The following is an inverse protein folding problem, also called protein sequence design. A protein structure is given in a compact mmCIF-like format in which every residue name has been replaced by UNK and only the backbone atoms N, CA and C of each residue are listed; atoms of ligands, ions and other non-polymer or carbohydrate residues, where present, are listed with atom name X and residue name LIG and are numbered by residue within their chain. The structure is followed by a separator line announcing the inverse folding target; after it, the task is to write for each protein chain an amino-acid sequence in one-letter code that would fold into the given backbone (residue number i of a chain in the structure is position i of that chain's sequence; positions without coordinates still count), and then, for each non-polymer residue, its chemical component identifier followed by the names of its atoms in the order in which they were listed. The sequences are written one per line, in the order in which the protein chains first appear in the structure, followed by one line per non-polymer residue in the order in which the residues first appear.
data_IF_599291322238
#
_entry.id   IF_599291322238
#
_cell.length_a   1.000
_cell.length_b   1.000
_cell.length_c   1.000
_cell.angle_alpha   90.00
_cell.angle_beta   90.00
_cell.angle_gamma   90.00
#
_symmetry.space_group_name_H-M   'P 1'
#
loop_
_entity.id
_entity.type
_entity.pdbx_description
1 polymer ?
#
# COMPACT_ATOMS: atom_id res chain seq x y z
N UNK A 1 10.49 20.40 -18.03
CA UNK A 1 10.13 20.04 -16.18
C UNK A 1 10.56 18.40 -15.77
N UNK A 2 10.78 18.14 -14.91
CA UNK A 2 10.43 16.65 -14.42
C UNK A 2 9.58 16.21 -13.73
N UNK A 3 9.10 15.23 -14.05
CA UNK A 3 8.50 14.74 -13.15
C UNK A 3 8.55 14.74 -11.88
N UNK A 4 7.47 14.74 -10.72
CA UNK A 4 7.91 15.38 -9.43
C UNK A 4 7.16 13.64 -8.48
N UNK A 5 8.21 13.02 -8.14
CA UNK A 5 7.87 11.93 -7.49
C UNK A 5 7.86 11.48 -6.15
N UNK A 6 7.16 11.22 -4.94
CA UNK A 6 7.23 11.03 -4.13
C UNK A 6 7.37 9.26 -3.52
N UNK A 7 8.22 8.80 -3.11
CA UNK A 7 8.84 7.52 -2.80
C UNK A 7 7.89 7.22 -1.42
N UNK A 8 7.69 6.01 -0.65
CA UNK A 8 6.92 5.21 0.24
C UNK A 8 7.51 4.28 0.36
N UNK A 9 8.17 4.26 1.48
CA UNK A 9 8.55 2.33 1.91
C UNK A 9 9.36 2.58 3.00
N UNK A 10 8.94 1.97 4.03
CA UNK A 10 10.11 1.71 5.45
C UNK A 10 10.90 1.23 5.30
N UNK A 11 11.64 0.70 4.39
CA UNK A 11 13.03 0.03 4.36
C UNK A 11 13.93 1.39 3.99
N UNK A 12 14.62 1.89 4.87
CA UNK A 12 15.57 3.40 4.05
C UNK A 12 16.60 2.85 3.18
N UNK A 13 17.12 1.92 2.95
CA UNK A 13 18.47 1.35 2.42
C UNK A 13 18.20 1.31 1.40
N UNK A 14 16.40 0.76 0.56
CA UNK A 14 15.76 0.74 -0.16
C UNK A 14 15.53 2.01 -1.03
N UNK A 15 14.59 2.71 -0.14
CA UNK A 15 14.37 4.36 -0.57
C UNK A 15 15.61 4.52 -0.57
N UNK A 16 16.71 4.95 -0.14
CA UNK A 16 18.01 5.71 -0.46
C UNK A 16 18.15 5.74 -1.70
N UNK A 17 18.60 4.21 -2.05
CA UNK A 17 19.17 3.33 -3.24
C UNK A 17 17.77 3.70 -4.62
N UNK A 18 16.86 3.94 -4.88
CA UNK A 18 15.66 4.05 -5.43
C UNK A 18 15.67 5.74 -5.35
N UNK A 19 15.86 6.59 -4.68
CA UNK A 19 15.95 7.91 -4.84
C UNK A 19 17.12 8.13 -5.74
N UNK A 20 18.07 7.72 -5.65
CA UNK A 20 19.53 7.64 -6.32
C UNK A 20 19.00 7.33 -8.15
N UNK A 21 18.49 5.99 -8.04
CA UNK A 21 18.40 5.52 -9.52
C UNK A 21 17.25 6.53 -10.01
N UNK A 22 16.02 7.21 -9.58
CA UNK A 22 14.93 7.91 -10.26
C UNK A 22 15.64 9.33 -10.40
N UNK A 23 16.46 9.38 -9.13
CA UNK A 23 17.33 11.05 -9.69
C UNK A 23 17.56 11.35 -10.75
N UNK A 24 18.00 10.03 -11.56
CA UNK A 24 18.33 10.31 -12.80
C UNK A 24 17.77 10.82 -13.45
N UNK A 25 16.08 10.89 -14.11
CA UNK A 25 15.58 11.03 -14.52
C UNK A 25 14.63 11.83 -14.29
N UNK A 26 14.27 12.07 -13.12
CA UNK A 26 12.47 12.46 -12.01
C UNK A 26 13.31 13.41 -10.89
N UNK A 27 12.33 14.31 -10.04
CA UNK A 27 12.48 14.99 -9.26
C UNK A 27 11.83 14.55 -8.17
N UNK A 28 12.86 13.53 -7.15
CA UNK A 28 12.17 12.71 -6.06
C UNK A 28 12.23 14.39 -5.15
N UNK A 29 10.57 14.25 -4.45
CA UNK A 29 10.77 15.36 -3.93
C UNK A 29 10.79 14.81 -2.19
N UNK A 30 10.32 14.11 -2.12
CA UNK A 30 10.38 13.09 -1.01
C UNK A 30 10.36 12.32 -0.79
N UNK A 31 10.30 11.41 0.75
CA UNK A 31 10.34 10.24 1.02
C UNK A 31 9.18 9.77 1.98
N UNK A 32 8.71 9.10 2.04
CA UNK A 32 8.19 8.53 3.55
C UNK A 32 8.04 7.27 4.13
N UNK A 33 7.61 7.01 5.16
CA UNK A 33 7.86 5.56 6.14
C UNK A 33 6.70 5.00 6.42
N UNK A 34 5.68 5.25 6.39
CA UNK A 34 4.38 4.77 6.41
C UNK A 34 3.11 5.60 5.88
N UNK A 35 2.48 5.57 5.81
CA UNK A 35 0.99 5.47 4.76
C UNK A 35 0.48 7.12 5.56
N UNK A 36 0.51 7.35 6.45
CA UNK A 36 0.43 8.67 7.23
C UNK A 36 0.97 10.06 7.12
N UNK A 37 2.00 9.70 6.88
CA UNK A 37 2.87 10.19 6.12
C UNK A 37 3.04 10.82 5.02
N UNK A 38 3.32 9.29 4.42
CA UNK A 38 2.66 9.66 2.88
C UNK A 38 1.55 10.53 2.24
N UNK A 39 0.61 10.39 2.96
CA UNK A 39 -0.73 11.09 2.60
C UNK A 39 -0.19 12.84 3.21
N UNK A 40 0.30 12.86 4.22
CA UNK A 40 0.90 14.31 4.73
C UNK A 40 1.67 14.91 3.62
N UNK A 41 2.52 14.13 3.43
CA UNK A 41 3.84 14.97 1.69
C UNK A 41 2.64 14.96 0.45
N UNK A 42 2.44 13.96 0.43
CA UNK A 42 1.24 13.59 -1.21
C UNK A 42 0.17 14.79 -0.95
N UNK A 43 -0.47 15.27 0.06
CA UNK A 43 -1.29 16.49 0.03
C UNK A 43 -0.50 18.30 0.00
N UNK A 44 0.57 18.05 0.49
CA UNK A 44 1.07 19.47 0.62
C UNK A 44 2.13 19.56 -0.55
N UNK A 45 2.74 18.64 -1.46
CA UNK A 45 3.78 18.71 -2.57
C UNK A 45 2.81 18.06 -4.08
N UNK A 46 2.00 17.90 -3.58
CA UNK A 46 0.87 17.06 -4.95
C UNK A 46 2.07 16.54 -5.78
N UNK A 47 2.35 15.11 -5.78
CA UNK A 47 3.29 15.10 -6.91
C UNK A 47 2.80 14.41 -8.13
N UNK A 48 3.07 13.92 -9.24
CA UNK A 48 2.71 13.96 -10.05
C UNK A 48 2.91 12.00 -10.46
N UNK A 49 3.47 11.78 -9.86
CA UNK A 49 3.63 10.09 -9.62
C UNK A 49 3.79 9.71 -7.73
N UNK A 50 3.16 8.61 -7.57
CA UNK A 50 3.86 8.14 -6.10
C UNK A 50 4.03 6.77 -5.91
N UNK A 51 5.30 6.70 -5.97
CA UNK A 51 5.69 5.12 -6.06
C UNK A 51 5.89 4.52 -3.84
N UNK A 52 4.77 3.63 -3.97
CA UNK A 52 4.61 3.34 -2.34
C UNK A 52 4.78 1.72 -2.44
N UNK A 53 5.37 1.24 -1.33
CA UNK A 53 5.25 -0.21 -0.94
C UNK A 53 3.86 -0.12 -0.16
N UNK A 54 3.15 -1.97 -0.34
CA UNK A 54 2.11 -2.18 -0.03
C UNK A 54 1.99 -2.28 1.69
N UNK A 55 3.60 -3.27 2.32
CA UNK A 55 3.09 -3.31 3.41
C UNK A 55 4.42 -2.16 4.21
N UNK A 56 3.72 -1.02 4.73
CA UNK A 56 3.96 -0.35 5.52
C UNK A 56 3.44 -0.45 6.84
N UNK A 57 4.27 0.36 8.03
CA UNK A 57 3.61 0.23 9.22
C UNK A 57 2.45 1.37 9.50
N UNK A 58 2.01 1.50 10.96
CA UNK A 58 0.37 2.22 10.77
C UNK A 58 -0.17 2.01 9.77
N UNK A 59 0.05 2.82 8.59
CA UNK A 59 -1.17 2.21 8.01
C UNK A 59 -0.63 2.03 6.54
N UNK A 60 -0.92 1.10 5.98
CA UNK A 60 -0.20 0.60 4.27
C UNK A 60 -0.60 1.29 3.47
N UNK A 61 0.11 1.03 2.07
CA UNK A 61 -0.08 1.67 1.04
C UNK A 61 -1.24 2.27 0.52
N UNK A 62 -1.73 0.96 0.54
CA UNK A 62 -3.02 0.48 -0.16
C UNK A 62 -4.45 1.52 0.57
N UNK A 63 -4.39 1.57 1.77
CA UNK A 63 -5.52 2.58 2.28
C UNK A 63 -4.63 3.73 2.32
N UNK A 64 -3.86 4.21 2.62
CA UNK A 64 -3.01 5.41 1.88
C UNK A 64 -3.37 5.79 0.46
N UNK A 65 -3.81 4.78 -0.52
CA UNK A 65 -3.67 4.96 -1.48
C UNK A 65 -5.07 5.45 -1.51
N UNK A 66 -6.11 4.69 -1.60
CA UNK A 66 -7.51 4.88 -0.97
C UNK A 66 -7.79 6.27 -0.35
N UNK A 67 -7.56 6.58 0.49
CA UNK A 67 -7.48 7.86 1.18
C UNK A 67 -7.32 8.89 0.14
N UNK A 68 -6.04 9.09 -0.27
CA UNK A 68 -5.37 10.06 -1.47
C UNK A 68 -6.46 10.35 -2.73
N UNK A 69 -6.95 9.50 -3.31
CA UNK A 69 -8.31 8.77 -4.61
C UNK A 69 -8.87 9.91 -3.93
N UNK A 70 -9.68 9.57 -2.48
CA UNK A 70 -11.28 9.82 -1.88
C UNK A 70 -10.78 11.37 -1.67
N UNK A 71 -9.62 11.91 -1.78
CA UNK A 71 -9.03 13.25 -1.30
C UNK A 71 -9.21 14.20 -2.64
N UNK A 72 -9.51 13.61 -3.75
CA UNK A 72 -9.09 13.90 -5.34
C UNK A 72 -7.94 14.47 -5.74
N UNK A 73 -6.69 13.93 -5.18
CA UNK A 73 -5.50 13.60 -5.46
C UNK A 73 -5.18 13.10 -6.80
N UNK A 74 -4.99 14.17 -7.56
CA UNK A 74 -4.84 13.46 -9.59
C UNK A 74 -3.34 12.78 -9.83
N UNK A 75 -2.33 12.69 -8.60
CA UNK A 75 -1.09 12.10 -8.63
C UNK A 75 -1.60 10.47 -9.40
N UNK A 76 -0.52 10.13 -9.79
CA UNK A 76 -0.43 8.82 -10.35
C UNK A 76 0.35 7.56 -9.22
N UNK A 77 -0.41 6.92 -8.94
CA UNK A 77 0.08 5.71 -8.24
C UNK A 77 0.89 4.22 -9.49
N UNK A 78 1.78 3.94 -8.53
CA UNK A 78 2.99 2.84 -8.49
C UNK A 78 3.00 2.28 -7.20
N UNK A 79 3.06 0.78 -7.71
CA UNK A 79 3.13 -0.14 -6.43
C UNK A 79 4.34 -0.61 -6.91
N UNK A 80 5.54 -0.34 -5.70
CA UNK A 80 6.46 -1.36 -5.77
C UNK A 80 6.61 -2.40 -4.13
N UNK A 81 6.53 -3.50 -4.81
CA UNK A 81 6.18 -4.65 -3.47
C UNK A 81 6.86 -5.99 -3.64
N UNK A 82 7.24 -6.98 -2.68
CA UNK A 82 8.13 -7.98 -2.64
C UNK A 82 6.78 -8.81 -2.86
N UNK A 83 5.38 -8.74 -2.60
CA UNK A 83 4.23 -9.38 -2.54
C UNK A 83 4.13 -9.84 -4.55
N UNK A 84 4.26 -11.20 -5.03
CA UNK A 84 3.86 -11.87 -5.71
C UNK A 84 2.98 -12.53 -5.61
N UNK A 85 1.54 -11.77 -5.83
CA UNK A 85 0.52 -12.06 -5.37
C UNK A 85 -0.64 -11.43 -6.54
N UNK A 86 -1.44 -11.97 -7.29
CA UNK A 86 -2.26 -11.29 -8.27
C UNK A 86 -3.34 -11.09 -7.56
N UNK A 87 -4.28 -11.84 -6.47
CA UNK A 87 -4.91 -10.71 -5.78
C UNK A 87 -4.62 -9.29 -5.43
N UNK A 88 -3.65 -9.32 -4.91
CA UNK A 88 -2.63 -7.97 -4.52
C UNK A 88 -3.11 -7.03 -5.94
N UNK A 89 -2.00 -7.45 -7.26
CA UNK A 89 -2.16 -6.35 -7.74
C UNK A 89 -3.77 -6.35 -8.50
N UNK A 90 -4.53 -7.12 -8.52
CA UNK A 90 -6.05 -7.09 -8.98
C UNK A 90 -7.01 -5.55 -7.68
N UNK A 91 -6.48 -6.12 -6.91
CA UNK A 91 -6.42 -5.14 -5.70
C UNK A 91 -6.19 -3.65 -5.86
N UNK A 92 -4.61 -3.50 -5.87
CA UNK A 92 -4.23 -2.60 -6.17
C UNK A 92 -4.72 -1.13 -7.66
N UNK A 93 -4.91 -2.13 -8.81
CA UNK A 93 -5.78 -1.69 -9.86
C UNK A 93 -7.33 -1.40 -9.60
N UNK A 94 -7.53 -2.17 -9.20
CA UNK A 94 -9.17 -1.64 -8.34
C UNK A 94 -9.18 -0.26 -7.31
N UNK A 95 -8.38 0.09 -6.83
CA UNK A 95 -7.97 0.46 -5.84
C UNK A 95 -7.49 2.25 -6.66
N UNK A 96 -7.15 2.24 -7.93
CA UNK A 96 -6.68 2.75 -8.70
C UNK A 96 -4.69 3.31 -8.62
N UNK A 97 -4.22 2.37 -8.92
CA UNK A 97 -2.79 2.02 -9.33
C UNK A 97 -2.67 2.39 -10.73
N UNK A 98 -2.23 2.88 -11.12
CA UNK A 98 -1.31 2.45 -12.54
C UNK A 98 0.04 1.45 -12.66
N UNK A 99 0.21 1.23 -11.80
CA UNK A 99 1.17 -0.36 -12.33
C UNK A 99 1.40 -0.62 -10.69
N UNK A 100 1.89 -1.74 -10.77
CA UNK A 100 2.30 -2.95 -10.09
C UNK A 100 3.13 -3.26 -10.23
N UNK A 101 4.79 -3.57 -9.39
CA UNK A 101 6.01 -3.49 -9.70
C UNK A 101 6.76 -4.46 -8.51
N UNK A 102 7.05 -5.44 -9.09
CA UNK A 102 7.79 -6.16 -8.23
C UNK A 102 9.40 -5.64 -7.49
N UNK A 103 9.85 -5.91 -6.14
CA UNK A 103 11.14 -5.18 -6.02
C UNK A 103 12.31 -6.02 -6.34
N UNK A 104 11.78 -7.20 -6.57
CA UNK A 104 13.12 -8.02 -7.37
C UNK A 104 12.89 -8.02 -8.88
N UNK A 105 12.84 -7.37 -9.42
CA UNK A 105 12.64 -6.63 -10.64
C UNK A 105 13.77 -6.31 -10.76
N UNK A 106 13.85 -5.97 -12.54
CA UNK A 106 14.99 -4.98 -12.59
C UNK A 106 14.41 -3.39 -12.48
N UNK A 107 15.99 -2.86 -12.44
CA UNK A 107 15.84 -0.95 -12.48
C UNK A 107 15.25 -0.79 -13.41
N UNK A 108 15.22 -1.16 -14.62
CA UNK A 108 14.53 -0.81 -15.71
C UNK A 108 12.91 -0.61 -16.05
N UNK A 109 12.19 -1.96 -14.94
CA UNK A 109 10.89 -1.88 -14.97
C UNK A 109 10.74 -0.57 -14.31
N UNK A 110 10.87 -0.28 -13.06
CA UNK A 110 10.50 0.77 -12.37
C UNK A 110 10.39 1.93 -13.13
N UNK A 111 11.07 2.40 -13.80
CA UNK A 111 10.85 3.51 -14.95
C UNK A 111 10.18 3.40 -15.76
N UNK A 112 9.92 2.26 -16.66
CA UNK A 112 9.09 1.96 -17.38
C UNK A 112 7.61 1.87 -16.59
N UNK A 113 7.40 1.32 -15.57
CA UNK A 113 6.01 1.84 -14.78
C UNK A 113 5.76 2.96 -14.03
N UNK A 114 6.73 4.37 -14.05
CA UNK A 114 6.26 5.83 -13.74
C UNK A 114 5.64 6.08 -15.14
N UNK A 115 6.89 5.81 -16.31
CA UNK A 115 6.71 6.16 -18.15
C UNK A 115 5.44 5.84 -18.21
N UNK A 116 5.09 4.40 -18.08
CA UNK A 116 3.86 4.02 -18.44
C UNK A 116 2.30 4.91 -17.62
N UNK A 117 2.71 5.06 -16.22
CA UNK A 117 1.94 5.88 -15.05
C UNK A 117 1.36 7.33 -15.51
N UNK A 118 2.76 7.74 -15.78
CA UNK A 118 2.59 9.49 -16.59
C UNK A 118 1.82 9.88 -17.79
N UNK A 119 2.06 8.53 -18.66
CA UNK A 119 1.32 8.44 -19.99
C UNK A 119 -0.27 8.04 -19.97
N UNK A 120 -0.81 8.05 -17.92
CA UNK A 120 -2.50 6.92 -18.31
C UNK A 120 -2.06 5.71 -19.09
N UNK A 121 -0.80 5.30 -18.91
CA UNK A 121 -1.07 3.55 -19.67
C UNK A 121 -0.97 2.55 -18.32
N UNK A 122 -1.28 1.29 -18.44
CA UNK A 122 -1.15 0.50 -16.88
C UNK A 122 0.64 -0.57 -17.20
N UNK A 123 1.24 -0.86 -16.20
CA UNK A 123 1.92 -1.08 -16.37
C UNK A 123 2.21 -2.42 -14.92
N UNK A 124 2.42 -3.78 -15.48
CA UNK A 124 2.35 -5.27 -14.67
C UNK A 124 3.99 -5.62 -14.49
N UNK A 125 4.53 -6.06 -13.65
CA UNK A 125 6.27 -6.59 -13.49
C UNK A 125 5.98 -7.80 -14.66
N UNK A 126 6.93 -7.96 -15.29
CA UNK A 126 7.35 -9.07 -16.11
C UNK A 126 7.23 -10.45 -15.29
N UNK A 127 7.03 -10.65 -14.37
CA UNK A 127 7.02 -12.13 -13.45
C UNK A 127 5.64 -12.53 -13.51
N UNK A 128 5.09 -11.36 -14.06
CA UNK A 128 3.16 -12.00 -14.29
C UNK A 128 3.06 -12.21 -15.78
N UNK A 129 1.79 -13.02 -16.54
CA UNK A 129 1.68 -13.41 -17.42
C UNK A 129 1.58 -11.96 -18.35
N UNK A 130 1.79 -11.34 -19.11
CA UNK A 130 2.02 -10.00 -19.96
C UNK A 130 -0.14 -10.10 -20.31
N UNK A 131 -0.49 -11.44 -20.68
CA UNK A 131 -1.99 -10.48 -21.13
C UNK A 131 -2.95 -10.33 -19.81
N UNK A 132 -2.48 -10.47 -18.64
CA UNK A 132 -3.24 -9.92 -17.34
C UNK A 132 -3.41 -8.50 -17.39
N UNK A 133 -2.40 -7.66 -17.73
CA UNK A 133 -2.13 -6.16 -17.63
C UNK A 133 -3.66 -6.12 -18.62
N UNK A 134 -4.27 -6.53 -19.90
CA UNK A 134 -5.48 -6.03 -20.30
C UNK A 134 -6.78 -6.51 -19.10
N UNK A 135 -6.74 -7.34 -18.53
CA UNK A 135 -7.57 -7.68 -17.46
C UNK A 135 -7.67 -6.67 -16.31
N UNK A 136 -6.55 -6.63 -16.16
CA UNK A 136 -6.04 -5.68 -14.79
C UNK A 136 -6.69 -3.82 -14.60
N UNK A 137 -6.26 -3.79 -16.26
CA UNK A 137 -6.90 -2.05 -16.55
C UNK A 137 -8.54 -2.36 -16.97
N UNK A 138 -9.14 -3.21 -17.04
CA UNK A 138 -10.60 -3.71 -17.41
C UNK A 138 -10.96 -3.44 -15.57
N UNK A 139 -10.34 -4.10 -14.77
CA UNK A 139 -10.53 -4.30 -13.35
C UNK A 139 -10.36 -2.87 -12.80
N UNK A 140 -9.27 -2.35 -13.15
CA UNK A 140 -9.69 -1.04 -12.62
C UNK A 140 -10.94 0.42 -13.25
N UNK A 141 -11.26 -0.19 -14.08
CA UNK A 141 -12.34 0.82 -14.38
C UNK A 141 -13.65 0.31 -13.86
N UNK A 142 -13.75 -0.62 -13.37
CA UNK A 142 -15.35 -1.11 -12.89
C UNK A 142 -14.49 -1.30 -11.21
N UNK A 143 -14.05 0.23 -10.97
CA UNK A 143 -13.56 0.19 -8.92
C UNK A 143 -15.09 0.03 -8.41
N UNK A 144 -14.85 -1.20 -7.21
CA UNK A 144 -16.10 -1.73 -6.62
C UNK A 144 -15.62 -0.61 -5.40
N UNK A 145 -16.28 0.27 -5.07
CA UNK A 145 -16.01 1.02 -3.28
C UNK A 145 -16.58 -0.24 -2.80
N UNK A 146 -17.24 -1.43 -3.19
CA UNK A 146 -18.36 -2.01 -2.14
C UNK A 146 -17.95 -3.51 -1.56
N UNK A 147 -16.46 -4.16 -2.46
CA UNK A 147 -15.71 -5.35 -1.96
C UNK A 147 -14.58 -5.20 -0.43
N UNK A 148 -14.87 -4.40 0.18
CA UNK A 148 -14.15 -4.38 1.34
C UNK A 148 -15.09 -4.79 2.44
N UNK A 149 -14.93 -6.03 3.03
CA UNK A 149 -15.89 -6.89 3.85
C UNK A 149 -15.11 -5.58 5.26
N UNK A 150 -14.57 -5.51 5.53
CA UNK A 150 -14.05 -4.13 6.65
C UNK A 150 -13.97 -3.14 6.47
N UNK A 151 -14.46 -1.72 7.34
CA UNK A 151 -14.20 -0.38 7.29
C UNK A 151 -12.99 -0.27 7.11
N UNK A 152 -12.53 1.15 6.90
CA UNK A 152 -11.53 1.89 6.93
C UNK A 152 -10.92 1.63 8.67
N UNK A 153 -11.54 2.08 9.42
CA UNK A 153 -11.23 1.79 10.34
C UNK A 153 -11.31 0.51 11.60
N UNK A 154 -12.13 -0.09 10.54
CA UNK A 154 -11.36 -1.77 11.41
C UNK A 154 -10.46 -2.87 10.34
N UNK A 155 -10.11 -1.82 9.36
CA UNK A 155 -8.61 -2.27 8.72
C UNK A 155 -7.46 -1.40 9.41
N UNK A 156 -7.37 -0.42 9.96
CA UNK A 156 -6.59 0.63 10.32
C UNK A 156 -6.07 -0.51 11.79
N UNK A 157 -7.19 -0.93 12.47
CA UNK A 157 -6.84 -1.40 14.04
C UNK A 157 -6.32 -2.83 13.36
N UNK A 158 -7.06 -3.41 12.65
CA UNK A 158 -6.58 -4.74 12.33
C UNK A 158 -5.20 -4.81 11.94
N UNK A 159 -4.61 -3.88 11.16
CA UNK A 159 -3.13 -3.95 11.02
C UNK A 159 -2.49 -3.38 11.86
N UNK A 160 -2.52 -2.58 13.20
CA UNK A 160 -1.96 -2.28 14.17
C UNK A 160 -1.96 -3.95 15.25
N UNK A 161 -3.05 -4.13 15.59
CA UNK A 161 -3.11 -5.51 16.13
C UNK A 161 -2.35 -6.37 15.55
N UNK A 162 -2.37 -6.55 14.21
CA UNK A 162 -1.33 -7.27 13.39
C UNK A 162 0.15 -7.30 13.64
N UNK A 163 0.39 -6.16 13.54
CA UNK A 163 1.84 -5.43 14.44
C UNK A 163 2.02 -5.90 15.37
N UNK A 164 1.11 -6.43 16.25
CA UNK A 164 1.57 -6.73 17.72
C UNK A 164 0.55 -5.45 19.20
N UNK A 165 0.86 -4.22 18.17
CA UNK A 165 0.17 -3.34 19.54
C UNK A 165 -0.92 -4.08 20.42
N UNK A 166 -0.59 -3.01 21.65
CA UNK A 166 -2.30 -3.46 22.59
C UNK A 166 -3.21 -2.43 22.19
N UNK A 167 -4.36 -2.78 22.91
CA UNK A 167 -5.56 -2.00 22.51
C UNK A 167 -5.46 -0.38 22.80
N UNK A 168 -4.70 -0.68 23.39
CA UNK A 168 -4.09 0.70 24.74
C UNK A 168 -3.15 1.82 23.29
N UNK A 169 -2.16 1.14 22.69
CA UNK A 169 -1.49 1.60 21.58
C UNK A 169 -1.98 1.99 20.17
N UNK A 170 -3.41 1.15 20.15
CA UNK A 170 -4.04 1.06 19.22
C UNK A 170 -4.86 2.41 19.38
N UNK A 171 -5.91 2.65 20.26
CA UNK A 171 -6.29 3.88 20.88
C UNK A 171 -5.58 4.82 20.57
N UNK A 172 -4.53 4.95 21.21
CA UNK A 172 -3.70 6.06 20.71
C UNK A 172 -2.97 6.52 19.78
N UNK A 173 -2.92 5.36 18.66
CA UNK A 173 -2.22 5.81 17.66
C UNK A 173 -3.39 5.99 16.73
N UNK A 174 -5.00 5.83 16.82
CA UNK A 174 -6.15 6.43 16.22
C UNK A 174 -7.11 7.04 16.71
N UNK A 175 -6.15 7.77 17.86
CA UNK A 175 -7.17 9.19 18.67
C UNK A 175 -8.20 8.93 18.70
N UNK A 176 -8.65 7.25 19.60
CA UNK A 176 -9.81 7.14 19.95
C UNK A 176 -9.31 6.43 21.14
N UNK A 177 -10.85 5.78 21.71
CA UNK A 177 -10.92 5.14 23.01
C UNK A 177 -9.94 3.94 23.13
N UNK A 178 -9.72 3.75 24.15
CA UNK A 178 -9.43 1.72 24.08
C UNK A 178 -10.95 1.27 24.00
N UNK A 179 -11.92 1.70 24.73
CA UNK A 179 -13.58 0.96 24.24
C UNK A 179 -13.98 0.91 22.79
N UNK A 180 -13.32 2.05 22.24
CA UNK A 180 -13.71 1.69 20.93
C UNK A 180 -12.58 1.32 19.57
N UNK A 181 -11.69 1.20 20.08
CA UNK A 181 -11.07 -0.05 19.29
C UNK A 181 -11.32 -1.34 19.77
N UNK A 182 -11.60 -2.06 20.89
CA UNK A 182 -12.19 -3.05 21.10
C UNK A 182 -13.03 -2.93 20.62
N UNK A 183 -14.04 -2.15 20.64
CA UNK A 183 -15.34 -2.82 19.67
C UNK A 183 -15.14 -2.81 18.74
N UNK A 184 -14.73 -2.35 17.67
CA UNK A 184 -14.06 -2.56 16.13
C UNK A 184 -13.50 -3.90 15.91
N UNK A 185 -12.63 -4.55 17.15
CA UNK A 185 -11.33 -5.84 17.12
C UNK A 185 -13.40 -6.35 16.99
N UNK A 186 -14.07 -6.64 18.30
CA UNK A 186 -14.89 -7.26 18.39
C UNK A 186 -15.97 -7.48 16.85
N UNK A 187 -15.85 -6.45 16.75
CA UNK A 187 -17.41 -6.44 15.41
C UNK A 187 -16.85 -6.88 14.08
N UNK A 188 -15.35 -6.50 13.93
CA UNK A 188 -14.58 -7.56 13.11
C UNK A 188 -14.05 -8.48 12.66
N UNK A 189 -14.09 -9.50 14.16
CA UNK A 189 -13.92 -11.02 14.65
C UNK A 189 -15.19 -11.60 13.99
N UNK A 190 -15.86 -10.89 14.45
CA UNK A 190 -17.84 -11.73 14.16
C UNK A 190 -18.31 -11.34 13.03
N UNK A 191 -17.65 -10.65 11.97
CA UNK A 191 -17.98 -10.22 10.92
C UNK A 191 -17.54 -11.47 9.84
N UNK A 192 -16.41 -11.80 10.07
CA UNK A 192 -15.31 -12.43 9.30
C UNK A 192 -15.76 -13.92 9.82
N UNK A 193 -16.01 -14.23 11.15
CA UNK A 193 -15.83 -15.42 11.61
C UNK A 193 -14.66 -15.81 12.33
N UNK A 194 -13.99 -14.94 12.89
CA UNK A 194 -12.64 -15.19 13.23
C UNK A 194 -12.79 -15.30 14.96
N UNK A 195 -12.48 -15.87 15.47
CA UNK A 195 -12.60 -16.30 17.07
C UNK A 195 -11.50 -15.95 17.86
N UNK A 196 -10.15 -16.31 17.04
CA UNK A 196 -8.86 -15.43 18.04
C UNK A 196 -7.62 -14.68 17.28
N UNK A 197 -7.06 -13.76 18.29
CA UNK A 197 -6.16 -13.12 17.82
C UNK A 197 -5.15 -13.43 17.11
N UNK A 198 -4.65 -15.01 16.88
CA UNK A 198 -3.98 -15.50 15.87
C UNK A 198 -4.55 -15.77 14.76
N UNK A 199 -6.08 -15.60 14.08
CA UNK A 199 -6.45 -16.39 12.78
C UNK A 199 -6.64 -14.29 12.43
N UNK A 200 -6.87 -13.82 13.22
CA UNK A 200 -6.34 -12.27 12.71
C UNK A 200 -6.03 -11.90 12.45
N UNK A 201 -4.55 -12.26 12.59
CA UNK A 201 -2.83 -11.68 12.32
C UNK A 201 -2.66 -12.84 10.73
N UNK A 202 -3.46 -13.97 10.61
CA UNK A 202 -3.46 -14.85 10.19
C UNK A 202 -4.23 -14.17 8.44
N UNK A 203 -5.43 -13.70 8.77
CA UNK A 203 -6.46 -12.56 8.05
C UNK A 203 -5.44 -11.83 7.83
N UNK A 204 -5.33 -10.82 8.21
CA UNK A 204 -4.33 -9.57 7.91
C UNK A 204 -2.98 -10.07 7.13
N UNK A 205 -2.38 -10.58 7.13
CA UNK A 205 -1.16 -11.37 6.56
C UNK A 205 -1.86 -11.54 4.87
N UNK A 206 -2.75 -12.51 4.29
CA UNK A 206 -3.72 -13.20 3.57
C UNK A 206 -3.93 -12.03 2.70
N UNK A 207 -4.91 -10.78 3.17
CA UNK A 207 -4.91 -9.44 2.73
C UNK A 207 -4.09 -8.90 2.12
N UNK A 208 -3.05 -8.61 2.52
CA UNK A 208 -1.77 -7.99 2.15
C UNK A 208 -1.37 -6.48 3.19
N UNK A 209 -2.22 -6.79 4.13
CA UNK A 209 -1.99 -5.28 5.28
C UNK A 209 -0.97 -5.47 5.89
N UNK A 210 -0.25 -6.74 6.28
CA UNK A 210 1.10 -6.73 6.93
C UNK A 210 1.78 -8.21 6.09
N UNK A 211 3.39 -7.90 5.91
CA UNK A 211 4.14 -8.50 5.34
C UNK A 211 4.64 -9.75 6.39
N UNK A 212 4.56 -10.56 6.19
CA UNK A 212 5.35 -11.94 7.11
C UNK A 212 6.82 -11.19 7.12
N UNK A 213 7.20 -10.66 8.52
CA UNK A 213 8.39 -10.64 8.51
C UNK A 213 9.29 -11.74 9.78
N UNK A 214 10.20 -12.90 8.33
CA UNK A 214 10.83 -13.57 8.92
C UNK A 214 11.41 -13.44 10.45
N UNK A 215 11.14 -14.44 11.34
CA UNK A 215 11.08 -14.19 12.75
C UNK A 215 12.77 -13.97 12.42
N UNK A 216 13.04 -13.04 13.11
CA UNK A 216 14.80 -12.72 14.10
C UNK A 216 15.19 -14.31 14.12
N UNK A 217 16.03 -15.26 13.95
CA UNK A 217 16.77 -16.27 14.30
C UNK A 217 17.18 -15.33 15.92
N UNK A 218 16.90 -15.69 17.10
CA UNK A 218 18.12 -15.24 18.23
C UNK A 218 19.11 -16.16 17.43
N UNK A 219 20.03 -15.54 17.75
CA UNK A 219 21.57 -15.82 17.89
C UNK A 219 21.96 -15.93 18.82
#
# INVERSE_FOLDING_TARGET
MRARILLADHQRILTDGLSKLLEQFYDVVATATNGYELISLAKELTPDVIVTEISMPLLNGMDALRALKKSGLRSKFVVLTMHLDMGLAVQAFRTGASAYVLKLGSSEEIHAAVEAALHGRYYLSSAFPADLVTVLAEAARHSDEDGARLSRRQREVLQLVAEGKTMKEVAAVLGISTRTAESYKYEMMRSLGIRTSAELVQYAIRIGLIAVTPLRSAA
#
